data_IF_446243995510
#
_entry.id   IF_446243995510
#
_cell.length_a   1.000
_cell.length_b   1.000
_cell.length_c   1.000
_cell.angle_alpha   90.00
_cell.angle_beta   90.00
_cell.angle_gamma   90.00
#
_symmetry.space_group_name_H-M   'P 1'
#
loop_
_entity.id
_entity.type
_entity.pdbx_description
1 polymer ?
#
# COMPACT_ATOMS: atom_id res chain seq x y z
N UNK A 1 -46.87 15.84 22.87
CA UNK A 1 -47.17 14.82 22.00
C UNK A 1 -46.69 16.01 20.40
N UNK A 2 -46.09 15.43 20.05
CA UNK A 2 -45.15 16.08 18.98
C UNK A 2 -44.01 16.61 18.94
N UNK A 3 -42.31 16.00 19.02
CA UNK A 3 -41.77 14.72 17.97
C UNK A 3 -41.31 15.84 17.35
N UNK A 4 -40.03 16.39 17.49
CA UNK A 4 -38.85 17.52 16.73
C UNK A 4 -37.83 16.38 16.74
N UNK A 5 -37.14 15.51 15.65
CA UNK A 5 -36.16 14.87 15.81
C UNK A 5 -35.34 15.87 14.83
N UNK A 6 -34.00 16.67 16.00
CA UNK A 6 -33.07 17.04 15.54
C UNK A 6 -32.53 16.42 14.75
N UNK A 7 -32.67 16.09 13.48
CA UNK A 7 -31.07 16.05 12.64
C UNK A 7 -29.43 16.34 13.25
N UNK A 8 -29.03 15.67 13.83
CA UNK A 8 -27.75 16.38 14.00
C UNK A 8 -26.43 16.02 12.58
N UNK A 9 -26.67 17.31 11.98
CA UNK A 9 -25.59 16.99 11.06
C UNK A 9 -23.92 17.62 12.27
N UNK A 10 -23.62 16.42 12.08
CA UNK A 10 -21.89 16.43 12.56
C UNK A 10 -21.32 17.16 12.15
N UNK A 11 -21.12 18.34 12.67
CA UNK A 11 -20.27 19.57 12.48
C UNK A 11 -18.53 18.87 13.12
N UNK A 12 -17.76 18.28 12.20
CA UNK A 12 -16.81 17.90 12.75
C UNK A 12 -16.06 19.20 12.72
N UNK A 13 -16.10 19.38 14.25
CA UNK A 13 -14.63 20.62 14.79
C UNK A 13 -13.63 20.35 14.60
N UNK A 14 -12.96 21.49 13.69
CA UNK A 14 -11.19 21.41 13.33
C UNK A 14 -10.26 21.61 15.18
N UNK A 15 -10.46 20.30 15.57
CA UNK A 15 -9.76 19.97 17.11
C UNK A 15 -10.12 18.80 17.70
N UNK A 16 -9.14 17.81 18.26
CA UNK A 16 -9.30 16.56 18.31
C UNK A 16 -10.06 15.66 17.19
N UNK A 17 -9.22 15.32 16.29
CA UNK A 17 -9.20 14.30 15.40
C UNK A 17 -9.03 13.26 16.37
N UNK A 18 -10.15 12.06 16.40
CA UNK A 18 -10.98 10.97 16.79
C UNK A 18 -11.70 10.63 16.22
N UNK A 19 -11.52 9.22 14.97
CA UNK A 19 -12.08 8.55 14.26
C UNK A 19 -12.58 7.44 15.23
N UNK A 20 -14.48 8.10 16.08
CA UNK A 20 -14.70 6.45 16.52
C UNK A 20 -14.96 4.89 15.62
N UNK A 21 -14.70 4.10 16.55
CA UNK A 21 -15.03 2.72 15.58
C UNK A 21 -16.39 2.43 15.87
N UNK A 22 -17.31 3.28 15.85
CA UNK A 22 -18.78 3.49 15.62
C UNK A 22 -18.78 4.47 14.07
N UNK A 23 -17.87 4.35 13.72
CA UNK A 23 -17.73 5.44 12.20
C UNK A 23 -18.61 4.58 11.01
N UNK A 24 -19.17 4.77 9.96
CA UNK A 24 -19.79 4.22 9.23
C UNK A 24 -18.79 4.14 7.80
N UNK A 25 -19.02 3.31 7.37
CA UNK A 25 -17.94 3.20 5.92
C UNK A 25 -18.62 3.91 4.98
N UNK A 26 -19.73 5.13 4.78
CA UNK A 26 -20.09 6.15 4.52
C UNK A 26 -19.19 7.55 4.71
N UNK A 27 -19.25 7.60 6.12
CA UNK A 27 -18.92 8.77 6.76
C UNK A 27 -17.39 8.41 6.58
N UNK A 28 -16.45 7.33 6.95
CA UNK A 28 -15.17 7.10 6.28
C UNK A 28 -14.40 7.36 5.09
N UNK A 29 -15.31 6.89 4.09
CA UNK A 29 -15.13 7.61 2.57
C UNK A 29 -15.43 8.72 2.56
N UNK A 30 -16.24 10.04 2.78
CA UNK A 30 -16.01 11.60 2.98
C UNK A 30 -14.84 11.70 3.52
N UNK A 31 -14.40 11.25 4.78
CA UNK A 31 -12.96 11.43 5.15
C UNK A 31 -12.08 11.10 4.30
N UNK A 32 -11.61 10.09 3.40
CA UNK A 32 -10.74 9.81 2.97
C UNK A 32 -10.85 10.56 1.65
N UNK A 33 -12.39 10.86 0.87
CA UNK A 33 -12.06 12.20 -0.06
C UNK A 33 -11.16 13.19 0.20
N UNK A 34 -11.07 13.56 1.25
CA UNK A 34 -10.75 14.88 1.57
C UNK A 34 -9.24 14.03 1.91
N UNK A 35 -8.61 13.37 2.22
CA UNK A 35 -7.20 12.83 1.95
C UNK A 35 -7.07 12.66 1.04
N UNK A 36 -7.55 12.43 -0.33
CA UNK A 36 -7.28 12.33 -2.23
C UNK A 36 -7.32 13.65 -2.35
N UNK A 37 -8.06 14.57 -1.85
CA UNK A 37 -7.94 16.18 -2.21
C UNK A 37 -7.24 16.87 -1.63
N UNK A 38 -6.41 16.35 -0.66
CA UNK A 38 -5.37 16.88 -0.31
C UNK A 38 -4.03 17.03 -0.92
N UNK A 39 -3.75 15.19 -1.03
CA UNK A 39 -2.45 14.90 -1.96
C UNK A 39 -2.84 15.39 -3.21
N UNK A 40 -4.03 15.24 -4.12
CA UNK A 40 -4.26 15.61 -5.35
C UNK A 40 -3.12 17.16 -5.81
N UNK A 41 -3.27 17.82 -4.40
CA UNK A 41 -2.59 19.31 -4.91
C UNK A 41 -1.40 19.39 -4.83
N UNK A 42 -0.52 18.09 -4.51
CA UNK A 42 0.93 18.22 -4.40
C UNK A 42 1.19 16.95 -5.17
N UNK A 43 0.51 15.77 -5.83
CA UNK A 43 0.54 15.11 -6.63
C UNK A 43 -0.09 14.92 -7.87
N UNK A 44 -0.16 16.32 -8.75
CA UNK A 44 -0.47 16.30 -10.02
C UNK A 44 -0.46 15.62 -11.11
N UNK A 45 -1.76 14.98 -11.46
CA UNK A 45 -1.87 13.97 -12.88
C UNK A 45 -1.75 12.64 -12.14
N UNK A 46 -1.39 12.14 -11.37
CA UNK A 46 -0.64 10.88 -10.33
C UNK A 46 -2.04 9.89 -10.05
N UNK A 47 -3.46 10.13 -10.27
CA UNK A 47 -4.38 9.77 -10.01
C UNK A 47 -4.30 8.23 -9.13
N UNK A 48 -4.18 7.60 -10.28
CA UNK A 48 -4.00 5.98 -9.70
C UNK A 48 -2.98 5.62 -8.66
N UNK A 49 -1.88 6.31 -8.52
CA UNK A 49 -1.26 6.46 -7.37
C UNK A 49 -1.65 6.36 -6.75
N UNK A 50 -2.10 7.86 -6.12
CA UNK A 50 -2.79 8.26 -4.94
C UNK A 50 -3.86 7.03 -4.44
N UNK A 51 -4.44 6.51 -5.31
CA UNK A 51 -5.29 5.46 -5.49
C UNK A 51 -4.89 3.88 -4.54
N UNK A 52 -3.47 3.60 -5.50
CA UNK A 52 -2.68 2.63 -4.39
C UNK A 52 -1.91 2.67 -3.36
N UNK A 53 -1.79 4.30 -3.14
CA UNK A 53 -1.24 4.11 -2.23
C UNK A 53 -2.25 4.08 -0.73
N UNK A 54 -3.34 4.75 -0.78
CA UNK A 54 -4.81 4.85 -0.01
C UNK A 54 -4.97 3.33 -0.15
N UNK A 55 -4.91 2.80 -0.87
CA UNK A 55 -5.60 1.20 -0.82
C UNK A 55 -4.53 0.55 0.37
N UNK A 56 -2.79 0.47 -0.18
CA UNK A 56 -2.42 -0.08 0.48
C UNK A 56 -1.81 0.04 1.65
N UNK A 57 -2.43 1.87 2.81
CA UNK A 57 -2.86 1.85 3.58
C UNK A 57 -3.92 1.42 4.59
N UNK A 58 -5.29 1.51 3.68
CA UNK A 58 -6.49 0.92 4.31
C UNK A 58 -6.53 -0.31 4.49
N UNK A 59 -5.80 -1.35 3.40
CA UNK A 59 -5.83 -2.48 3.90
C UNK A 59 -4.83 -3.31 4.94
N UNK A 60 -3.71 -2.15 4.93
CA UNK A 60 -2.98 -2.77 5.88
C UNK A 60 -1.73 -3.44 5.42
N UNK A 61 -1.31 -3.57 3.93
CA UNK A 61 -0.58 -3.90 3.19
C UNK A 61 0.75 -2.83 3.17
N UNK A 62 1.60 -2.97 2.10
CA UNK A 62 2.75 -2.22 1.73
C UNK A 62 2.62 -2.15 0.15
N UNK A 63 2.99 -1.55 -0.37
CA UNK A 63 2.82 -1.02 -1.97
C UNK A 63 4.43 -1.54 -2.35
N UNK A 64 4.68 -1.63 -4.06
CA UNK A 64 5.62 -1.80 -4.59
C UNK A 64 5.58 -0.82 -5.79
N UNK A 65 7.00 0.04 -6.09
CA UNK A 65 6.43 1.06 -6.86
C UNK A 65 7.37 0.57 -8.22
N UNK A 66 7.19 0.01 -9.18
CA UNK A 66 7.95 0.29 -10.48
C UNK A 66 7.99 1.73 -11.48
N UNK A 67 9.31 2.17 -11.60
CA UNK A 67 8.89 3.43 -12.27
C UNK A 67 10.37 3.49 -12.60
N UNK A 68 10.17 4.54 -13.80
CA UNK A 68 11.66 5.73 -13.71
C UNK A 68 12.02 6.59 -12.62
N UNK A 69 13.27 6.99 -12.36
CA UNK A 69 13.71 7.62 -10.97
C UNK A 69 12.79 9.45 -11.60
N UNK A 70 12.65 10.32 -10.93
CA UNK A 70 11.75 11.37 -10.99
C UNK A 70 10.71 11.68 -11.20
N UNK A 71 10.08 10.65 -10.89
CA UNK A 71 8.17 10.45 -10.85
C UNK A 71 7.70 11.38 -9.06
N UNK A 72 8.15 11.91 -8.35
CA UNK A 72 7.78 12.60 -6.95
C UNK A 72 7.80 11.35 -6.00
N UNK A 73 8.10 10.31 -6.19
CA UNK A 73 7.70 9.23 -5.18
C UNK A 73 8.07 9.81 -3.90
N UNK A 74 9.13 10.11 -3.63
CA UNK A 74 9.48 11.18 -2.11
C UNK A 74 8.50 11.84 -1.77
N UNK A 75 7.98 12.65 -2.48
CA UNK A 75 7.25 13.89 -2.65
C UNK A 75 5.72 13.35 -1.95
N UNK A 76 5.30 11.95 -2.70
CA UNK A 76 4.22 11.55 -2.44
C UNK A 76 4.22 10.57 -1.38
N UNK A 77 5.15 10.17 -0.70
CA UNK A 77 5.57 9.58 0.83
C UNK A 77 5.64 10.75 1.98
N UNK A 78 6.39 11.54 1.68
CA UNK A 78 5.80 12.88 2.46
C UNK A 78 4.32 13.23 3.03
N UNK A 79 4.37 13.69 2.02
CA UNK A 79 2.37 14.17 1.43
C UNK A 79 1.83 13.09 2.59
N UNK A 80 1.66 12.10 2.25
CA UNK A 80 0.56 11.17 2.99
C UNK A 80 1.27 11.00 4.16
N UNK A 81 2.05 10.90 5.14
CA UNK A 81 2.80 10.94 6.42
C UNK A 81 1.71 12.05 7.10
N UNK A 82 2.35 13.28 6.40
CA UNK A 82 1.80 14.31 6.82
C UNK A 82 0.17 14.50 7.05
N UNK A 83 -0.39 14.63 5.57
CA UNK A 83 -1.93 14.12 5.54
C UNK A 83 -2.70 13.60 6.56
N UNK A 84 -1.81 11.97 6.64
CA UNK A 84 -2.71 11.41 8.03
C UNK A 84 -1.59 11.58 9.10
N UNK A 85 -1.29 12.03 9.69
CA UNK A 85 -0.92 12.47 11.13
C UNK A 85 0.09 11.65 11.25
N UNK A 86 1.38 11.46 10.48
CA UNK A 86 2.23 9.94 10.61
C UNK A 86 3.55 10.77 10.67
N UNK A 87 4.07 9.23 11.40
CA UNK A 87 5.70 9.80 11.11
C UNK A 87 6.37 9.36 9.93
N UNK A 88 7.20 9.80 9.47
CA UNK A 88 7.86 9.73 8.09
C UNK A 88 9.35 8.98 8.20
N UNK A 89 9.82 7.85 7.61
CA UNK A 89 10.97 7.61 7.55
C UNK A 89 11.66 7.22 6.11
N UNK A 90 12.47 7.64 5.47
CA UNK A 90 13.84 7.29 4.31
C UNK A 90 14.59 6.25 4.63
N UNK A 91 14.51 5.41 3.75
CA UNK A 91 15.77 4.53 3.04
C UNK A 91 15.78 4.29 1.87
N UNK A 92 17.53 5.05 1.71
CA UNK A 92 18.13 4.99 0.03
C UNK A 92 18.76 3.46 0.69
N UNK A 93 18.48 2.45 -0.50
CA UNK A 93 18.88 1.32 -0.38
C UNK A 93 20.04 1.76 -1.58
N UNK A 94 21.54 1.08 -1.05
CA UNK A 94 22.41 0.84 -1.68
C UNK A 94 23.61 -0.35 -1.32
N UNK A 95 24.52 -0.66 -2.32
CA UNK A 95 25.34 -1.35 -2.30
C UNK A 95 26.08 -2.16 -0.91
N UNK A 96 26.10 -1.14 -0.22
CA UNK A 96 26.82 -1.13 1.20
C UNK A 96 26.09 -0.59 2.08
N UNK A 97 24.50 -0.84 2.25
CA UNK A 97 23.43 -0.20 3.01
C UNK A 97 23.62 -1.76 4.59
N UNK A 98 23.95 -1.32 5.17
CA UNK A 98 24.01 -2.48 6.43
C UNK A 98 22.61 -3.19 6.90
N UNK A 99 22.05 -3.89 7.39
CA UNK A 99 20.91 -4.35 8.10
C UNK A 99 20.24 -3.25 9.15
N UNK A 100 21.76 -2.77 10.15
CA UNK A 100 21.15 -2.16 11.09
C UNK A 100 21.27 -0.57 10.75
N UNK A 101 21.56 -0.11 9.70
CA UNK A 101 21.19 1.19 9.29
C UNK A 101 19.78 1.48 8.60
N UNK A 102 19.07 -0.09 8.11
CA UNK A 102 17.73 -0.25 8.18
C UNK A 102 16.80 0.07 9.97
N UNK A 103 17.27 -1.08 10.77
CA UNK A 103 16.58 -1.63 12.19
C UNK A 103 17.08 -0.70 12.93
N UNK A 104 18.03 0.15 13.06
CA UNK A 104 19.01 0.74 14.18
C UNK A 104 19.85 -0.41 14.76
N UNK A 105 20.67 0.51 15.81
CA UNK A 105 21.80 0.06 16.35
C UNK A 105 21.98 0.44 17.61
N UNK A 106 22.84 0.37 18.48
CA UNK A 106 23.33 0.48 19.96
C UNK A 106 24.19 1.77 19.97
N UNK A 107 24.73 2.49 20.48
CA UNK A 107 25.52 3.99 20.04
C UNK A 107 25.82 3.96 21.66
N UNK A 108 27.42 3.74 21.46
CA UNK A 108 27.97 4.57 23.09
C UNK A 108 27.63 5.92 23.01
N UNK A 109 27.18 6.35 23.65
CA UNK A 109 27.16 7.84 24.22
C UNK A 109 28.31 8.21 25.17
N UNK A 110 28.98 8.92 24.73
CA UNK A 110 30.16 9.44 25.09
C UNK A 110 30.21 10.45 26.42
N UNK A 111 28.57 11.05 26.98
CA UNK A 111 28.50 11.71 28.23
C UNK A 111 28.66 10.81 29.39
N UNK A 112 28.39 9.83 29.38
CA UNK A 112 27.85 8.64 30.48
C UNK A 112 28.39 7.78 30.08
N UNK A 113 28.97 7.03 28.70
CA UNK A 113 29.64 5.85 29.12
C UNK A 113 28.19 4.72 28.65
N UNK A 114 26.99 4.88 28.52
CA UNK A 114 26.16 4.52 28.26
C UNK A 114 25.52 3.73 26.75
N UNK A 115 25.34 2.83 26.40
CA UNK A 115 24.74 2.33 25.48
C UNK A 115 23.26 2.50 25.14
N UNK A 116 22.47 3.84 23.93
CA UNK A 116 21.79 3.79 23.62
C UNK A 116 21.43 3.26 22.36
N UNK A 117 20.17 3.21 22.16
CA UNK A 117 19.69 2.78 20.87
C UNK A 117 19.55 3.58 19.96
N UNK A 118 19.95 4.03 18.91
CA UNK A 118 19.91 4.73 17.68
C UNK A 118 19.04 4.00 17.11
N UNK A 119 17.60 4.23 17.26
CA UNK A 119 16.60 3.77 16.24
C UNK A 119 16.51 4.29 14.72
N UNK A 120 16.73 3.33 13.78
CA UNK A 120 16.50 3.36 12.48
C UNK A 120 15.65 4.20 11.82
N UNK A 121 15.88 4.16 10.54
CA UNK A 121 14.20 5.01 9.73
C UNK A 121 13.27 4.41 9.65
N UNK A 122 13.16 2.65 9.74
CA UNK A 122 11.82 2.35 9.70
C UNK A 122 10.68 2.15 11.25
N UNK A 123 11.57 2.52 12.11
CA UNK A 123 10.54 3.20 13.21
C UNK A 123 9.67 4.89 12.87
N UNK A 124 8.96 4.77 11.89
CA UNK A 124 7.77 5.38 11.63
C UNK A 124 6.92 4.80 10.81
N UNK A 125 5.93 5.75 10.92
CA UNK A 125 4.73 4.88 9.84
C UNK A 125 4.67 4.68 8.41
N UNK A 126 4.79 5.64 7.96
CA UNK A 126 5.32 5.77 6.30
C UNK A 126 6.87 5.47 5.94
N UNK A 127 6.65 5.02 5.44
CA UNK A 127 8.59 4.09 5.45
C UNK A 127 8.53 3.92 3.57
N UNK A 128 9.48 5.21 2.94
CA UNK A 128 10.10 4.87 1.87
C UNK A 128 11.07 4.00 1.46
N UNK A 129 11.08 2.98 0.86
CA UNK A 129 12.33 1.94 0.54
C UNK A 129 13.14 2.44 -0.72
N UNK A 130 13.64 3.68 -0.50
CA UNK A 130 14.12 3.79 -2.41
C UNK A 130 14.99 2.62 -2.97
N UNK A 131 15.26 2.36 -4.20
CA UNK A 131 15.47 1.32 -4.98
C UNK A 131 15.82 0.15 -4.16
N UNK A 132 15.31 -0.52 -3.57
CA UNK A 132 15.41 -1.98 -2.81
C UNK A 132 15.85 -2.95 -3.30
N UNK A 133 15.88 -3.01 -5.15
CA UNK A 133 16.81 -3.76 -5.86
C UNK A 133 18.17 -3.19 -5.96
N UNK A 134 18.95 -2.03 -5.17
CA UNK A 134 19.95 -1.59 -5.28
C UNK A 134 20.85 -2.55 -3.96
N UNK A 135 20.47 -2.97 -2.64
CA UNK A 135 21.00 -3.72 -1.99
C UNK A 135 21.12 -5.14 -1.85
N UNK A 136 22.27 -6.08 -0.73
CA UNK A 136 22.01 -7.70 -1.08
C UNK A 136 20.89 -7.80 -0.38
N UNK A 137 20.40 -8.75 -0.65
CA UNK A 137 19.70 -9.61 -0.47
C UNK A 137 19.32 -9.87 1.26
N UNK A 138 20.85 -9.93 2.13
CA UNK A 138 20.88 -9.95 3.72
C UNK A 138 20.07 -8.35 4.05
N UNK A 139 20.21 -7.57 3.42
CA UNK A 139 20.13 -5.82 4.02
C UNK A 139 18.68 -5.43 3.20
N UNK A 140 17.92 -6.17 2.26
CA UNK A 140 16.19 -6.43 1.70
C UNK A 140 15.66 -7.18 2.62
N UNK A 141 16.54 -8.34 3.22
CA UNK A 141 15.67 -9.69 4.30
C UNK A 141 15.56 -8.88 5.66
N UNK A 142 16.28 -7.21 5.89
CA UNK A 142 15.51 -6.89 7.02
C UNK A 142 14.30 -5.93 7.26
N UNK A 143 14.26 -5.26 5.90
CA UNK A 143 12.77 -4.45 5.93
C UNK A 143 11.85 -5.74 5.73
N UNK A 144 12.12 -6.71 4.75
CA UNK A 144 10.84 -7.59 4.86
C UNK A 144 10.23 -7.86 5.83
N UNK A 145 11.30 -8.47 7.18
CA UNK A 145 10.52 -9.45 8.27
C UNK A 145 10.48 -7.79 8.63
N UNK A 146 10.72 -6.53 9.29
CA UNK A 146 9.93 -5.78 9.49
C UNK A 146 8.28 -5.90 9.28
N UNK A 147 8.65 -5.63 8.23
CA UNK A 147 6.80 -5.70 7.00
C UNK A 147 6.07 -6.55 7.54
N UNK A 148 6.88 -8.22 7.59
CA UNK A 148 6.02 -9.20 7.92
C UNK A 148 5.43 -8.91 9.59
N UNK A 149 6.59 -9.03 10.49
CA UNK A 149 6.55 -9.46 11.86
C UNK A 149 5.99 -8.02 12.56
N UNK A 150 6.21 -6.84 11.78
CA UNK A 150 5.17 -5.41 12.64
C UNK A 150 6.53 -5.11 14.20
N UNK A 151 7.68 -5.76 13.76
CA UNK A 151 8.41 -5.14 15.41
C UNK A 151 10.35 -5.77 14.20
N UNK A 152 10.73 -5.48 14.88
CA UNK A 152 12.39 -5.75 14.90
C UNK A 152 13.10 -6.20 16.12
N UNK A 153 14.28 -7.34 15.91
CA UNK A 153 14.85 -7.42 17.01
C UNK A 153 16.23 -6.96 16.89
N UNK A 154 16.98 -6.09 18.06
CA UNK A 154 17.85 -5.38 18.10
C UNK A 154 18.72 -5.88 19.15
N UNK A 155 20.07 -6.68 18.46
CA UNK A 155 21.33 -7.59 19.82
C UNK A 155 20.30 -8.20 20.88
N UNK A 156 18.73 -8.59 20.66
CA UNK A 156 17.57 -9.63 21.67
C UNK A 156 17.09 -8.97 21.94
N UNK A 157 16.63 -7.55 22.04
CA UNK A 157 15.86 -6.94 22.53
C UNK A 157 14.59 -6.63 21.17
N UNK A 158 13.42 -6.76 21.84
CA UNK A 158 11.76 -6.66 20.39
C UNK A 158 11.82 -5.51 20.78
N UNK A 159 11.24 -4.46 19.33
CA UNK A 159 10.79 -3.64 19.46
C UNK A 159 9.52 -3.22 18.41
N UNK A 160 8.28 -2.78 18.72
CA UNK A 160 7.63 -2.97 17.72
C UNK A 160 7.39 -1.75 17.00
N UNK A 161 7.20 -1.75 16.24
CA UNK A 161 6.62 -0.69 14.89
C UNK A 161 5.95 0.30 15.42
N UNK A 162 5.99 1.15 14.79
CA UNK A 162 4.70 1.95 15.26
C UNK A 162 3.28 1.69 14.53
N UNK A 163 1.77 1.41 14.92
CA UNK A 163 0.66 1.43 13.58
C UNK A 163 0.36 2.98 13.38
N UNK A 164 -0.21 3.34 12.29
CA UNK A 164 -0.23 2.21 11.13
C UNK A 164 1.23 2.07 10.50
N UNK A 165 1.66 1.12 10.03
CA UNK A 165 3.33 1.20 9.27
C UNK A 165 3.40 0.34 7.82
N UNK A 166 3.51 1.15 6.78
CA UNK A 166 2.89 1.08 5.58
C UNK A 166 4.56 1.83 5.12
N UNK A 167 5.20 0.84 4.15
CA UNK A 167 6.74 0.77 3.30
C UNK A 167 5.71 0.95 1.99
N UNK A 168 6.13 1.86 1.64
CA UNK A 168 6.22 2.34 0.00
C UNK A 168 7.86 2.12 -0.60
N UNK A 169 8.04 1.01 -1.22
CA UNK A 169 9.33 0.20 -1.63
C UNK A 169 9.16 0.57 -3.63
N UNK A 170 10.57 1.08 -3.45
CA UNK A 170 10.59 1.46 -5.22
C UNK A 170 11.46 0.88 -5.90
N UNK A 171 11.72 -0.08 -7.18
CA UNK A 171 12.60 -0.56 -7.66
C UNK A 171 12.66 -0.31 -9.19
N UNK A 172 14.01 0.22 -9.90
CA UNK A 172 13.59 0.81 -11.03
C UNK A 172 14.26 -0.47 -12.00
N UNK A 173 13.41 -0.79 -13.48
CA UNK A 173 13.23 -2.33 -14.12
C UNK A 173 14.31 -2.12 -14.80
N UNK A 174 15.04 -0.56 -15.00
CA UNK A 174 15.65 -0.41 -16.19
C UNK A 174 17.23 -0.95 -15.84
N UNK A 175 17.54 -0.76 -14.88
CA UNK A 175 19.01 -0.26 -14.07
C UNK A 175 19.98 -1.93 -14.00
N UNK A 176 20.94 -2.00 -15.40
CA UNK A 176 21.31 -3.34 -15.56
C UNK A 176 22.65 -3.45 -14.81
N UNK A 177 23.06 -2.74 -13.74
CA UNK A 177 24.21 -2.89 -13.20
C UNK A 177 24.29 -2.69 -11.89
N UNK A 178 24.39 -3.76 -10.99
CA UNK A 178 24.95 -3.43 -9.43
C UNK A 178 23.08 -3.81 -8.92
N UNK A 179 22.47 -4.09 -9.55
CA UNK A 179 20.89 -4.71 -9.31
C UNK A 179 20.77 -6.63 -8.52
N UNK A 180 19.94 -6.39 -7.63
CA UNK A 180 19.61 -7.79 -6.54
C UNK A 180 18.21 -7.60 -6.94
N UNK A 181 17.50 -8.40 -7.81
CA UNK A 181 16.39 -8.88 -7.70
C UNK A 181 15.71 -9.34 -6.85
N UNK A 182 14.06 -8.72 -6.03
CA UNK A 182 13.56 -9.37 -5.39
C UNK A 182 13.37 -10.90 -5.88
N UNK A 183 13.76 -11.72 -5.15
CA UNK A 183 13.05 -12.98 -4.95
C UNK A 183 11.72 -13.13 -5.24
N UNK A 184 10.91 -14.10 -5.52
CA UNK A 184 8.99 -14.41 -5.88
C UNK A 184 8.77 -13.96 -4.54
N UNK A 185 9.21 -14.61 -3.39
CA UNK A 185 8.76 -14.87 -2.09
C UNK A 185 8.61 -13.48 -1.45
N UNK A 186 9.63 -12.75 -1.79
CA UNK A 186 9.56 -11.50 -1.11
C UNK A 186 8.52 -10.33 -1.66
N UNK A 187 8.75 -10.53 -3.13
CA UNK A 187 7.68 -9.68 -3.92
C UNK A 187 6.26 -9.80 -3.27
N UNK A 188 6.03 -11.17 -3.27
CA UNK A 188 4.32 -11.74 -2.54
C UNK A 188 4.03 -10.94 -1.11
N UNK A 189 5.04 -10.41 -0.25
CA UNK A 189 5.06 -10.15 0.61
C UNK A 189 3.94 -7.70 0.25
N UNK A 190 4.35 -7.64 -0.51
CA UNK A 190 3.57 -6.47 -1.12
C UNK A 190 2.44 -6.94 -1.38
N UNK A 191 1.34 -5.80 -0.83
CA UNK A 191 0.21 -6.10 -1.18
C UNK A 191 -0.47 -5.75 -2.58
N UNK A 192 0.18 -4.10 -3.23
CA UNK A 192 -0.19 -3.81 -4.20
C UNK A 192 0.82 -3.33 -5.05
N UNK A 193 0.63 -3.35 -5.95
CA UNK A 193 1.84 -2.79 -7.20
C UNK A 193 1.30 -1.66 -8.13
N UNK A 194 2.08 -1.02 -8.41
CA UNK A 194 1.68 0.33 -9.37
C UNK A 194 3.03 0.38 -9.81
N UNK A 195 2.52 0.48 -11.37
CA UNK A 195 3.95 1.15 -12.21
C UNK A 195 3.63 1.78 -12.96
N UNK A 196 4.48 2.91 -13.04
CA UNK A 196 4.72 4.36 -13.04
C UNK A 196 6.04 4.89 -14.43
N UNK A 197 5.14 4.76 -15.58
CA UNK A 197 5.38 4.86 -16.86
C UNK A 197 6.01 6.77 -16.65
N UNK A 198 6.34 7.25 -17.92
CA UNK A 198 6.73 8.70 -18.02
C UNK A 198 5.08 9.30 -18.06
N UNK A 199 4.80 10.26 -17.24
CA UNK A 199 3.37 11.02 -17.21
C UNK A 199 3.35 11.41 -18.65
N UNK A 200 1.44 11.04 -19.20
CA UNK A 200 1.07 11.66 -19.83
C UNK A 200 1.26 13.35 -20.82
N UNK A 201 1.06 13.65 -22.12
CA UNK A 201 1.26 15.01 -22.40
C UNK A 201 0.63 15.60 -21.29
N UNK A 202 -0.67 15.77 -20.86
CA UNK A 202 -1.62 16.32 -20.08
C UNK A 202 -0.81 16.55 -18.78
N UNK A 203 -0.38 15.36 -18.34
CA UNK A 203 -0.16 15.35 -16.89
C UNK A 203 1.15 15.81 -16.64
N UNK A 204 2.01 15.95 -17.98
CA UNK A 204 3.49 16.68 -17.88
C UNK A 204 3.41 18.11 -17.89
N UNK A 205 2.51 18.60 -18.96
CA UNK A 205 1.91 19.96 -18.82
C UNK A 205 1.30 20.41 -17.29
N UNK A 206 0.83 19.55 -16.83
CA UNK A 206 0.39 20.12 -15.44
C UNK A 206 2.02 20.54 -14.64
N UNK A 207 2.90 19.25 -14.40
CA UNK A 207 3.67 19.13 -13.84
C UNK A 207 4.18 20.42 -14.10
N UNK A 208 4.89 20.63 -15.52
CA UNK A 208 5.25 21.96 -15.87
C UNK A 208 4.84 23.34 -15.20
N UNK A 209 3.76 23.47 -15.01
CA UNK A 209 3.01 24.27 -14.64
C UNK A 209 3.09 24.59 -13.11
N UNK A 210 3.49 23.48 -12.23
CA UNK A 210 3.56 23.67 -11.11
C UNK A 210 5.08 23.75 -10.90
N UNK A 211 6.13 23.29 -11.95
CA UNK A 211 7.41 23.57 -11.67
C UNK A 211 7.94 25.02 -10.94
N UNK A 212 8.47 24.79 -9.78
CA UNK A 212 9.01 26.17 -9.43
C UNK A 212 8.12 27.00 -8.75
N UNK A 213 6.85 26.27 -8.28
CA UNK A 213 5.90 26.89 -7.54
C UNK A 213 5.90 26.47 -6.65
N UNK A 214 6.22 27.06 -5.42
CA UNK A 214 6.52 26.19 -3.46
C UNK A 214 4.78 25.39 -3.36
N UNK A 215 4.72 24.04 -3.57
CA UNK A 215 3.37 23.36 -3.30
C UNK A 215 3.23 23.88 -2.23
N UNK A 216 1.17 23.69 -2.02
CA UNK A 216 0.64 24.23 -1.21
C UNK A 216 0.91 23.27 -0.17
N UNK A 217 1.07 24.42 1.09
CA UNK A 217 1.11 23.48 2.42
C UNK A 217 0.09 22.24 2.63
N UNK A 218 0.77 21.11 2.47
CA UNK A 218 -0.12 19.79 3.41
C UNK A 218 -0.72 20.13 4.33
N UNK A 219 -2.15 19.77 4.83
CA UNK A 219 -2.70 20.06 6.06
C UNK A 219 -2.54 18.28 6.54
N UNK A 220 -2.61 18.43 7.72
CA UNK A 220 -3.51 17.31 8.28
C UNK A 220 -4.55 17.03 8.47
N UNK A 221 -5.45 15.55 7.90
CA UNK A 221 -6.64 15.68 7.74
C UNK A 221 -6.98 14.16 8.92
N UNK A 222 -5.88 13.10 8.96
CA UNK A 222 -6.02 12.38 10.16
C UNK A 222 -4.94 12.12 11.05
N UNK A 223 -5.63 11.89 12.01
CA UNK A 223 -3.85 11.10 12.99
C UNK A 223 -3.94 9.65 12.24
N UNK A 224 -2.32 9.60 12.55
CA UNK A 224 -2.15 7.84 12.74
C UNK A 224 -3.11 6.70 13.13
N UNK A 225 -3.66 7.25 14.55
CA UNK A 225 -4.59 6.37 15.16
C UNK A 225 -5.91 6.59 14.43
N UNK A 226 -6.42 7.52 13.91
CA UNK A 226 -7.77 7.28 12.96
C UNK A 226 -7.50 6.33 11.52
N UNK A 227 -6.38 6.57 11.29
CA UNK A 227 -6.00 5.83 9.76
C UNK A 227 -5.78 4.28 10.64
N UNK A 228 -5.81 3.58 11.57
CA UNK A 228 -5.70 2.22 12.42
C UNK A 228 -7.11 2.21 12.65
N UNK A 229 -7.84 3.23 13.34
CA UNK A 229 -9.59 2.52 13.34
C UNK A 229 -10.43 2.58 11.78
N UNK A 230 -10.10 3.39 11.00
CA UNK A 230 -10.13 2.82 9.29
C UNK A 230 -10.05 1.72 8.68
N UNK A 231 -8.50 1.46 9.08
CA UNK A 231 -8.19 0.29 9.20
C UNK A 231 -9.13 -1.34 9.71
N UNK A 232 -9.38 -0.98 10.83
CA UNK A 232 -10.88 -1.78 11.85
C UNK A 232 -11.99 -1.87 11.26
N UNK A 233 -12.70 -0.74 10.54
CA UNK A 233 -13.63 -0.60 9.97
C UNK A 233 -13.85 -1.17 8.46
N UNK A 234 -12.22 -1.05 7.73
CA UNK A 234 -12.28 -1.95 6.52
C UNK A 234 -12.51 -3.77 6.88
N UNK A 235 -11.71 -4.01 7.83
CA UNK A 235 -11.62 -5.53 8.60
C UNK A 235 -13.19 -6.02 8.96
N UNK A 236 -13.91 -5.12 9.25
CA UNK A 236 -15.25 -5.43 9.50
C UNK A 236 -16.43 -5.53 8.63
N UNK A 237 -16.08 -4.73 6.96
CA UNK A 237 -16.52 -5.23 5.86
C UNK A 237 -17.21 -6.97 5.87
N UNK A 238 -18.29 -6.68 5.85
CA UNK A 238 -19.42 -8.06 5.06
C UNK A 238 -18.55 -8.55 3.66
N UNK A 239 -18.19 -10.05 4.08
CA UNK A 239 -18.53 -10.80 2.57
C UNK A 239 -18.85 -11.77 2.77
N UNK A 240 -19.53 -12.05 1.55
CA UNK A 240 -20.45 -13.30 1.60
C UNK A 240 -19.34 -14.34 0.84
N UNK A 241 -20.05 -15.71 1.01
CA UNK A 241 -18.97 -16.94 1.16
C UNK A 241 -18.72 -17.43 -0.55
N UNK A 242 -19.72 -16.75 -1.35
CA UNK A 242 -19.51 -16.43 -2.89
C UNK A 242 -18.67 -16.00 -4.00
N UNK A 243 -18.05 -14.62 -2.58
CA UNK A 243 -16.99 -14.03 -3.13
C UNK A 243 -16.00 -14.34 -2.81
N UNK A 244 -15.58 -14.72 -2.08
CA UNK A 244 -14.66 -15.87 -1.32
C UNK A 244 -14.33 -16.90 -2.51
N UNK A 245 -15.30 -17.65 -2.73
CA UNK A 245 -15.45 -19.08 -3.95
C UNK A 245 -14.57 -17.58 -5.31
N UNK A 246 -15.50 -16.74 -5.45
CA UNK A 246 -14.59 -16.09 -6.70
C UNK A 246 -13.39 -15.81 -6.71
N UNK A 247 -13.09 -14.98 -5.79
CA UNK A 247 -11.53 -14.86 -5.10
C UNK A 247 -10.48 -15.95 -5.65
N UNK A 248 -10.92 -17.29 -5.11
CA UNK A 248 -10.39 -18.35 -5.17
C UNK A 248 -10.19 -18.61 -6.52
N UNK A 249 -11.19 -18.78 -7.21
CA UNK A 249 -11.78 -18.78 -9.15
C UNK A 249 -10.61 -18.09 -9.63
N UNK A 250 -10.73 -16.60 -9.07
CA UNK A 250 -9.46 -16.16 -10.38
C UNK A 250 -8.16 -16.43 -9.41
N UNK A 251 -7.59 -16.82 -9.03
CA UNK A 251 -6.51 -17.35 -8.42
C UNK A 251 -5.87 -18.54 -8.98
N UNK A 252 -7.26 -19.47 -8.79
CA UNK A 252 -6.61 -20.60 -9.15
C UNK A 252 -7.03 -20.49 -10.82
N UNK A 253 -7.45 -19.54 -11.55
CA UNK A 253 -7.13 -19.46 -12.81
C UNK A 253 -5.97 -18.83 -13.26
N UNK A 254 -5.40 -18.01 -12.44
CA UNK A 254 -3.63 -18.08 -13.27
C UNK A 254 -3.09 -19.13 -12.50
N UNK A 255 -3.36 -20.08 -11.65
CA UNK A 255 -2.66 -21.33 -11.53
C UNK A 255 -2.74 -22.38 -12.72
N UNK A 256 -3.71 -22.47 -13.24
CA UNK A 256 -3.81 -23.41 -14.29
C UNK A 256 -3.56 -22.54 -15.84
N UNK A 257 -2.94 -21.23 -15.75
CA UNK A 257 -2.52 -20.64 -17.29
C UNK A 257 -1.28 -21.31 -17.48
N UNK A 258 -1.38 -21.55 -19.07
CA UNK A 258 -0.24 -21.82 -19.76
C UNK A 258 1.04 -21.30 -19.79
N UNK A 259 0.89 -19.90 -19.60
CA UNK A 259 1.96 -18.71 -19.23
C UNK A 259 2.67 -18.78 -18.26
N UNK A 260 1.70 -19.33 -17.30
CA UNK A 260 2.62 -19.24 -15.97
C UNK A 260 3.05 -20.44 -15.39
N UNK A 261 4.54 -20.02 -14.90
CA UNK A 261 5.23 -21.25 -14.17
C UNK A 261 4.89 -21.40 -12.68
N UNK A 262 4.44 -20.41 -12.03
CA UNK A 262 3.66 -20.04 -10.73
C UNK A 262 2.89 -19.05 -10.20
N UNK A 263 1.28 -19.44 -10.45
CA UNK A 263 0.56 -18.61 -10.36
C UNK A 263 0.13 -17.87 -8.63
N UNK A 264 -0.68 -17.32 -8.34
CA UNK A 264 -1.13 -16.74 -7.52
C UNK A 264 -1.24 -17.58 -6.29
N UNK A 265 -0.38 -17.02 -4.98
CA UNK A 265 -0.24 -17.56 -3.83
C UNK A 265 -1.90 -17.33 -3.03
N UNK A 266 -1.72 -18.24 -1.98
CA UNK A 266 -2.84 -18.55 -0.97
C UNK A 266 -2.87 -16.66 -0.25
N UNK A 267 -1.54 -16.21 -0.18
CA UNK A 267 -1.87 -14.84 0.34
C UNK A 267 -1.98 -13.75 -0.77
N UNK A 268 -1.94 -14.08 -2.04
CA UNK A 268 -2.66 -13.26 -2.98
C UNK A 268 -4.26 -13.82 -2.85
N UNK A 269 -4.49 -14.50 -2.56
CA UNK A 269 -6.13 -14.64 -2.65
C UNK A 269 -6.91 -13.88 -1.22
N UNK A 270 -5.98 -13.58 -0.41
CA UNK A 270 -5.97 -12.99 0.90
C UNK A 270 -6.29 -11.17 0.78
N UNK A 271 -4.79 -11.02 0.18
CA UNK A 271 -4.78 -9.67 -0.17
C UNK A 271 -6.17 -9.27 -1.19
N UNK A 272 -6.33 -9.98 -1.75
CA UNK A 272 -7.40 -9.86 -2.94
C UNK A 272 -8.55 -9.29 -2.12
N UNK A 273 -9.22 -10.17 -1.10
CA UNK A 273 -10.19 -9.67 -0.33
C UNK A 273 -9.96 -8.78 0.71
N UNK A 274 -8.81 -8.61 1.45
CA UNK A 274 -8.34 -7.18 1.97
C UNK A 274 -8.44 -6.24 1.15
N UNK A 275 -7.60 -6.18 0.08
CA UNK A 275 -7.84 -5.01 -0.90
C UNK A 275 -9.22 -4.54 -1.12
N UNK A 276 -9.97 -5.56 -1.47
CA UNK A 276 -11.52 -5.42 -1.96
C UNK A 276 -12.40 -4.85 -0.91
N UNK A 277 -11.87 -5.43 0.48
CA UNK A 277 -12.82 -4.10 1.79
C UNK A 277 -12.24 -2.91 1.82
N UNK A 278 -10.98 -2.86 1.80
CA UNK A 278 -10.87 -0.95 1.62
C UNK A 278 -11.02 -0.52 0.58
N UNK A 279 -11.16 -1.29 -0.68
CA UNK A 279 -12.08 -0.25 -2.03
C UNK A 279 -13.52 -0.46 -1.91
N UNK A 280 -14.15 -0.69 -1.18
CA UNK A 280 -15.62 -0.97 -0.58
C UNK A 280 -15.54 0.25 0.66
N UNK A 281 -15.02 0.21 1.35
CA UNK A 281 -14.70 1.39 2.69
C UNK A 281 -14.17 3.15 1.52
N UNK A 282 -13.53 3.13 0.82
CA UNK A 282 -13.52 4.14 -0.01
C UNK A 282 -14.74 4.54 -0.77
N UNK A 283 -15.52 3.37 -1.68
CA UNK A 283 -16.38 3.65 -1.63
C UNK A 283 -17.78 4.04 -0.53
N UNK A 284 -17.84 4.03 0.19
CA UNK A 284 -18.72 4.31 1.31
C UNK A 284 -19.86 2.72 1.34
N UNK A 285 -19.52 1.97 1.42
CA UNK A 285 -20.06 0.49 1.48
C UNK A 285 -19.45 -0.11 2.58
N UNK A 286 -20.82 -0.65 3.43
CA UNK A 286 -20.16 -1.70 4.69
C UNK A 286 -19.93 -3.36 3.94
N UNK A 287 -19.69 -3.49 3.03
CA UNK A 287 -20.15 -4.40 1.96
C UNK A 287 -19.31 -4.71 1.08
N UNK A 288 -18.54 -6.22 0.98
CA UNK A 288 -18.11 -6.51 -0.65
C UNK A 288 -19.49 -6.61 -1.73
N UNK A 289 -18.36 -6.13 -2.89
CA UNK A 289 -19.10 -6.82 -3.80
C UNK A 289 -18.15 -7.47 -5.36
N UNK A 290 -18.91 -7.75 -6.55
CA UNK A 290 -17.56 -8.74 -6.79
C UNK A 290 -16.84 -7.38 -7.85
N UNK A 291 -17.09 -6.15 -8.20
CA UNK A 291 -16.66 -5.02 -9.30
C UNK A 291 -15.48 -4.45 -7.70
N UNK A 292 -15.54 -4.71 -6.55
CA UNK A 292 -14.19 -4.48 -5.72
C UNK A 292 -12.93 -5.29 -5.97
N UNK A 293 -13.39 -6.33 -6.04
CA UNK A 293 -12.14 -7.59 -6.01
C UNK A 293 -12.00 -7.27 -7.65
N UNK A 294 -12.65 -6.80 -8.56
CA UNK A 294 -12.32 -6.58 -9.93
C UNK A 294 -11.42 -5.69 -10.39
N UNK A 295 -11.74 -4.31 -9.39
CA UNK A 295 -10.96 -2.94 -9.48
C UNK A 295 -9.52 -3.10 -8.81
N UNK A 296 -9.38 -4.18 -7.95
CA UNK A 296 -8.05 -4.23 -7.22
C UNK A 296 -7.10 -5.49 -7.80
N UNK A 297 -8.00 -6.01 -8.81
CA UNK A 297 -7.31 -7.75 -9.35
C UNK A 297 -5.93 -7.57 -9.55
N UNK A 298 -5.59 -6.88 -10.80
CA UNK A 298 -4.34 -6.36 -11.55
C UNK A 298 -3.35 -6.01 -10.28
N UNK A 299 -3.76 -4.83 -9.96
CA UNK A 299 -2.74 -4.67 -8.71
C UNK A 299 -1.80 -5.62 -7.81
N UNK A 300 -3.27 -6.33 -7.52
CA UNK A 300 -3.00 -7.30 -6.14
C UNK A 300 -2.10 -8.56 -6.99
N UNK A 301 -2.71 -8.93 -7.75
CA UNK A 301 -2.25 -10.65 -8.25
C UNK A 301 -1.03 -10.19 -9.49
N UNK A 302 -0.85 -9.20 -10.13
CA UNK A 302 -0.01 -9.36 -11.09
C UNK A 302 1.52 -9.63 -11.03
N UNK A 303 2.40 -8.74 -9.65
CA UNK A 303 3.53 -8.83 -9.50
C UNK A 303 3.59 -10.03 -8.86
N UNK A 304 2.67 -10.97 -8.53
CA UNK A 304 2.96 -12.51 -7.89
C UNK A 304 2.54 -13.75 -8.89
N UNK A 305 2.48 -13.25 -10.51
CA UNK A 305 2.88 -14.45 -11.32
C UNK A 305 4.18 -14.45 -11.98
N UNK A 306 4.66 -15.61 -11.81
CA UNK A 306 5.76 -16.36 -11.79
C UNK A 306 5.74 -16.70 -13.72
N UNK A 307 6.12 -15.93 -15.01
CA UNK A 307 5.70 -16.67 -16.16
C UNK A 307 7.06 -17.94 -16.60
N UNK A 308 6.70 -18.50 -17.44
CA UNK A 308 7.36 -19.29 -18.43
C UNK A 308 8.70 -18.49 -18.99
N UNK A 309 9.73 -18.92 -19.29
CA UNK A 309 10.71 -17.83 -20.16
C UNK A 309 10.39 -17.17 -21.60
N UNK A 310 9.64 -18.25 -22.10
CA UNK A 310 9.44 -17.98 -23.48
C UNK A 310 8.40 -16.11 -23.21
N UNK A 311 7.59 -15.87 -22.05
CA UNK A 311 7.19 -15.00 -22.10
C UNK A 311 7.69 -14.15 -21.01
N UNK A 312 8.85 -14.21 -20.00
CA UNK A 312 9.09 -13.48 -19.06
C UNK A 312 9.48 -12.18 -19.42
N UNK A 313 10.11 -11.62 -20.43
CA UNK A 313 10.08 -10.65 -20.85
C UNK A 313 9.98 -9.10 -20.84
N UNK A 314 8.16 -9.92 -21.26
CA UNK A 314 6.82 -8.86 -21.52
C UNK A 314 6.30 -8.65 -20.03
N UNK A 315 6.93 -7.39 -19.53
CA UNK A 315 6.05 -7.27 -18.45
C UNK A 315 4.45 -6.76 -18.29
N UNK A 316 3.24 -6.77 -19.59
CA UNK A 316 2.19 -6.70 -19.74
C UNK A 316 1.71 -7.74 -19.39
N UNK A 317 2.47 -9.19 -19.72
CA UNK A 317 1.81 -10.50 -19.73
C UNK A 317 0.81 -10.59 -18.79
N UNK A 318 1.56 -10.09 -17.33
CA UNK A 318 1.08 -10.21 -16.34
C UNK A 318 -0.23 -9.94 -16.07
N UNK A 319 -0.56 -9.01 -16.55
CA UNK A 319 -1.37 -7.73 -15.87
C UNK A 319 -2.67 -8.42 -17.13
N UNK A 320 -2.26 -8.96 -18.07
CA UNK A 320 -3.58 -9.10 -19.51
C UNK A 320 -4.12 -10.53 -19.28
N UNK A 321 -2.88 -11.91 -18.08
CA UNK A 321 -3.80 -12.78 -17.61
C UNK A 321 -4.63 -12.76 -16.76
N UNK A 322 -4.68 -11.36 -15.66
CA UNK A 322 -5.44 -11.43 -14.59
C UNK A 322 -6.69 -10.71 -15.13
N UNK A 323 -6.45 -9.91 -16.39
CA UNK A 323 -7.49 -8.99 -16.92
C UNK A 323 -8.26 -10.43 -17.97
N UNK A 324 -7.55 -11.47 -18.70
CA UNK A 324 -8.34 -12.17 -19.23
C UNK A 324 -9.20 -13.10 -18.17
N UNK A 325 -8.59 -13.38 -17.03
CA UNK A 325 -9.42 -14.50 -15.58
C UNK A 325 -10.46 -13.44 -15.22
N UNK A 326 -10.37 -12.08 -15.42
CA UNK A 326 -11.12 -11.10 -14.59
C UNK A 326 -12.51 -11.54 -15.85
N UNK A 327 -12.11 -11.72 -17.09
CA UNK A 327 -13.11 -11.79 -18.53
C UNK A 327 -13.91 -13.43 -18.13
N UNK A 328 -12.96 -13.85 -18.13
CA UNK A 328 -13.56 -15.56 -18.34
C UNK A 328 -14.10 -16.30 -16.83
N UNK A 329 -13.53 -15.23 -15.86
CA UNK A 329 -14.26 -16.41 -14.49
C UNK A 329 -15.69 -15.58 -14.10
N UNK A 330 -16.75 -15.81 -13.95
CA UNK A 330 -17.79 -15.31 -13.89
C UNK A 330 -18.21 -15.09 -12.76
N UNK A 331 -18.42 -14.40 -11.94
CA UNK A 331 -19.36 -14.44 -10.57
C UNK A 331 -20.51 -14.92 -10.49
N UNK A 332 -20.58 -16.28 -10.22
CA UNK A 332 -21.54 -16.85 -10.08
C UNK A 332 -22.31 -16.89 -8.34
N UNK A 333 -23.66 -16.18 -7.93
CA UNK A 333 -24.13 -15.69 -6.82
C UNK A 333 -24.69 -17.04 -6.24
N UNK A 334 -23.89 -17.27 -5.15
CA UNK A 334 -24.55 -19.31 -4.65
C UNK A 334 -25.86 -19.14 -4.20
N UNK A 335 -26.80 -19.68 -5.22
CA UNK A 335 -27.98 -19.93 -4.47
C UNK A 335 -28.21 -20.88 -3.19
N UNK A 336 -28.42 -20.01 -2.10
CA UNK A 336 -28.59 -20.17 -0.59
C UNK A 336 -29.68 -21.07 -0.82
N UNK A 337 -30.08 -22.56 -0.77
CA UNK A 337 -31.80 -23.28 -1.01
C UNK A 337 -31.52 -22.29 0.73
N UNK A 338 -32.73 -22.03 1.22
CA UNK A 338 -33.40 -21.67 2.56
C UNK A 338 -34.05 -23.10 2.90
#
# INVERSE_FOLDING_TARGET
MFGGERSGTIVVGLGEHFVPQSTTPTTASAILQRVRDELAKTLVGQDRFIDRMMLALLAGGHLLIEGVPGLAKTLAAESLARVVGAKYGRVQFTPDLLPADITGTYVLSPRDGTFSLRAGPIFANVVLADEINRAPAKTQSALLEAMQERQVTIEGDRFELPPPFLVLATQNPIDLEGTYPLPEAQIDRFLVRVVMGYPNAREESAMLRTHGVEPPAIRAVLSAQDVVAIQAICGRVHVDDDLHDYAVSLTTYTRAHPKVALGASPRATLGLVQAGKAHAVLAGRAYLVPEDIRAVAVAVLAHRLVLIADVEGDSRVREQIIEEALSKVGYRRGFRAV
#
